data_IF_314227911648
#
_entry.id   IF_314227911648
#
_cell.length_a   1.000
_cell.length_b   1.000
_cell.length_c   1.000
_cell.angle_alpha   90.00
_cell.angle_beta   90.00
_cell.angle_gamma   90.00
#
_symmetry.space_group_name_H-M   'P 1'
#
loop_
_entity.id
_entity.type
_entity.pdbx_description
1 polymer ?
#
# COMPACT_ATOMS: atom_id res chain seq x y z
N UNK A 1 -23.39 -15.52 41.77
CA UNK A 1 -21.63 -15.10 41.28
C UNK A 1 -21.78 -15.14 39.23
N UNK A 2 -22.09 -14.01 38.72
CA UNK A 2 -21.44 -14.15 37.47
C UNK A 2 -22.00 -12.74 37.13
N UNK A 3 -19.81 -12.59 37.17
CA UNK A 3 -19.08 -11.10 36.43
C UNK A 3 -19.13 -11.52 34.94
N UNK A 4 -20.15 -10.80 34.25
CA UNK A 4 -19.78 -10.13 32.83
C UNK A 4 -18.69 -9.34 32.62
N UNK A 5 -17.32 -10.23 32.14
CA UNK A 5 -16.43 -9.69 31.72
C UNK A 5 -16.92 -8.46 30.75
N UNK A 6 -16.99 -7.02 31.00
CA UNK A 6 -17.19 -5.64 30.66
C UNK A 6 -15.65 -5.77 29.72
N UNK A 7 -15.67 -6.34 28.31
CA UNK A 7 -14.43 -5.85 27.68
C UNK A 7 -14.79 -4.20 26.83
N UNK A 8 -14.42 -3.36 26.71
CA UNK A 8 -14.79 -2.07 26.15
C UNK A 8 -14.66 -2.42 24.97
N UNK A 9 -15.69 -2.70 24.42
CA UNK A 9 -16.10 -2.60 22.71
C UNK A 9 -15.28 -1.61 21.91
N UNK A 10 -14.61 -0.40 22.69
CA UNK A 10 -13.76 0.49 21.80
C UNK A 10 -12.44 0.02 21.52
N UNK A 11 -12.21 -1.17 22.22
CA UNK A 11 -10.54 -2.09 22.01
C UNK A 11 -10.36 -2.65 20.68
N UNK A 12 -11.91 -3.15 20.85
CA UNK A 12 -12.31 -4.27 19.82
C UNK A 12 -12.16 -3.45 18.39
N UNK A 13 -13.07 -2.46 18.34
CA UNK A 13 -13.30 -1.65 17.26
C UNK A 13 -11.70 -0.90 16.63
N UNK A 14 -10.97 -0.13 17.43
CA UNK A 14 -9.64 -0.10 17.11
C UNK A 14 -8.42 -1.26 16.82
N UNK A 15 -8.77 -2.18 17.08
CA UNK A 15 -8.18 -3.58 16.39
C UNK A 15 -8.60 -4.09 15.37
N UNK A 16 -9.70 -3.82 15.18
CA UNK A 16 -10.34 -3.89 14.10
C UNK A 16 -10.20 -2.98 12.90
N UNK A 17 -10.20 -1.65 12.98
CA UNK A 17 -9.33 -1.11 12.15
C UNK A 17 -8.34 -0.95 11.74
N UNK A 18 -7.27 -1.12 12.61
CA UNK A 18 -5.62 -1.95 12.22
C UNK A 18 -5.47 -2.72 11.41
N UNK A 19 -7.01 -3.85 11.16
CA UNK A 19 -6.89 -5.11 10.45
C UNK A 19 -7.02 -4.63 9.15
N UNK A 20 -7.69 -3.80 8.72
CA UNK A 20 -8.19 -3.72 7.22
C UNK A 20 -6.98 -2.50 6.71
N UNK A 21 -5.93 -2.99 6.54
CA UNK A 21 -4.76 -2.55 5.27
C UNK A 21 -5.19 -3.58 4.14
N UNK A 22 -6.05 -3.58 3.44
CA UNK A 22 -5.95 -4.71 1.87
C UNK A 22 -4.88 -4.51 1.40
N UNK A 23 -4.06 -5.67 1.64
CA UNK A 23 -3.16 -6.05 0.97
C UNK A 23 -3.13 -6.24 -0.88
N UNK A 24 -2.80 -4.61 -1.47
CA UNK A 24 -2.82 -4.45 -2.66
C UNK A 24 -1.44 -5.56 -3.27
N UNK A 25 -1.95 -6.57 -4.01
CA UNK A 25 -1.04 -7.35 -4.63
C UNK A 25 0.17 -6.85 -5.64
N UNK A 26 -0.43 -5.47 -5.40
CA UNK A 26 0.58 -4.41 -6.73
C UNK A 26 1.31 -4.16 -6.18
N UNK A 27 1.31 -3.47 -4.55
CA UNK A 27 2.25 -3.01 -3.84
C UNK A 27 3.53 -3.74 -3.38
N UNK A 28 4.79 -2.83 -3.42
CA UNK A 28 6.17 -3.70 -3.10
C UNK A 28 7.06 -2.49 -2.42
N UNK A 29 7.09 -3.11 -1.11
CA UNK A 29 8.15 -2.37 -0.69
C UNK A 29 9.46 -2.93 -0.03
N UNK A 30 10.59 -2.42 -1.30
CA UNK A 30 11.91 -2.89 -0.44
C UNK A 30 12.66 -1.65 0.47
N UNK A 31 13.39 -2.17 1.59
CA UNK A 31 14.38 -1.61 2.49
C UNK A 31 15.83 -1.82 2.02
N UNK A 32 16.98 -1.31 1.71
CA UNK A 32 18.21 -0.45 1.24
C UNK A 32 18.70 0.33 1.90
N UNK A 33 19.99 0.17 2.97
CA UNK A 33 20.45 1.13 3.97
C UNK A 33 20.04 2.40 4.21
N UNK A 34 18.52 2.11 5.04
CA UNK A 34 17.87 2.44 5.85
C UNK A 34 16.95 3.85 5.14
N UNK A 35 17.10 3.44 3.49
CA UNK A 35 15.98 3.72 2.72
C UNK A 35 14.68 2.90 2.35
N UNK A 36 13.72 3.11 2.42
CA UNK A 36 12.56 2.43 2.09
C UNK A 36 12.11 2.84 0.53
N UNK A 37 12.13 2.14 -0.62
CA UNK A 37 11.52 2.13 -1.52
C UNK A 37 10.28 1.74 -2.11
N UNK A 38 9.36 2.26 -2.34
CA UNK A 38 8.10 1.82 -2.26
C UNK A 38 7.37 2.12 -4.14
N UNK A 39 7.32 0.95 -4.51
CA UNK A 39 6.54 0.65 -5.85
C UNK A 39 4.81 0.41 -5.73
N UNK A 40 4.76 1.17 -6.76
CA UNK A 40 2.72 0.66 -6.65
C UNK A 40 2.41 0.83 -8.13
N UNK A 41 2.42 -0.59 -8.79
CA UNK A 41 2.21 -0.87 -10.34
C UNK A 41 0.64 -0.59 -10.69
N UNK A 42 0.32 -0.84 -9.67
CA UNK A 42 -1.38 -0.25 -9.87
C UNK A 42 -2.05 1.20 -9.80
N UNK A 43 -0.63 2.09 -8.88
CA UNK A 43 -1.18 3.43 -8.70
C UNK A 43 -1.47 3.66 -10.31
N UNK A 44 -2.44 4.65 -10.19
CA UNK A 44 -3.19 5.59 -11.19
C UNK A 44 -2.25 6.75 -11.74
N UNK A 45 -1.60 7.03 -13.11
CA UNK A 45 -1.13 8.02 -13.39
C UNK A 45 -1.67 8.79 -14.43
N UNK A 46 -1.04 10.04 -14.60
CA UNK A 46 -1.45 10.94 -16.10
C UNK A 46 -1.50 10.24 -17.12
N UNK A 47 -2.97 9.82 -17.69
CA UNK A 47 -3.15 9.24 -19.25
C UNK A 47 -3.33 7.73 -18.59
N UNK A 48 -2.99 6.83 -17.78
CA UNK A 48 -2.81 5.63 -17.26
C UNK A 48 -3.69 5.57 -15.87
N UNK A 49 -5.21 5.54 -16.08
CA UNK A 49 -5.54 5.28 -14.31
C UNK A 49 -5.25 3.79 -13.87
N UNK A 50 -4.76 2.49 -14.72
CA UNK A 50 -4.60 1.26 -14.06
C UNK A 50 -3.53 1.15 -14.04
N UNK A 51 -2.75 2.02 -13.63
CA UNK A 51 -1.59 2.54 -13.46
C UNK A 51 -0.48 1.18 -14.52
N UNK A 52 0.27 0.80 -14.48
CA UNK A 52 1.00 -0.93 -15.38
C UNK A 52 0.53 -2.18 -15.35
N UNK A 53 -0.18 -1.53 -14.82
CA UNK A 53 -1.97 -3.17 -15.39
C UNK A 53 -2.33 -2.63 -16.97
N UNK A 54 -2.96 -3.99 -17.43
CA UNK A 54 -3.51 -4.04 -18.86
C UNK A 54 -5.29 -3.26 -18.75
N UNK A 55 -5.16 -2.08 -19.52
CA UNK A 55 -6.51 -1.62 -19.57
C UNK A 55 -7.62 -2.67 -20.09
N UNK A 56 -6.99 -3.64 -21.40
CA UNK A 56 -7.77 -4.12 -21.74
C UNK A 56 -8.25 -6.09 -20.85
N UNK A 57 -7.08 -5.97 -19.37
CA UNK A 57 -7.17 -6.91 -18.58
C UNK A 57 -5.88 -8.12 -19.03
N UNK A 58 -5.37 -7.77 -20.28
CA UNK A 58 -4.27 -8.73 -20.25
C UNK A 58 -3.53 -7.83 -21.39
N UNK A 59 -1.90 -7.90 -21.07
CA UNK A 59 -1.02 -7.66 -21.85
C UNK A 59 -0.92 -9.08 -23.02
N UNK A 60 -0.55 -8.68 -24.20
CA UNK A 60 -0.47 -10.17 -25.42
C UNK A 60 1.17 -9.99 -26.37
N UNK A 61 1.66 -10.62 -26.20
CA UNK A 61 3.05 -10.68 -27.15
C UNK A 61 3.20 -11.73 -27.74
N UNK A 62 3.33 -11.65 -29.18
CA UNK A 62 4.05 -12.68 -30.08
C UNK A 62 5.43 -12.56 -30.45
N UNK A 63 5.71 -13.84 -30.38
CA UNK A 63 7.40 -14.40 -31.17
C UNK A 63 7.24 -15.89 -30.96
N UNK A 64 8.25 -15.72 -32.54
CA UNK A 64 8.21 -17.39 -33.13
C UNK A 64 6.81 -18.22 -33.17
N UNK A 65 6.06 -17.77 -33.68
CA UNK A 65 4.83 -19.09 -33.73
C UNK A 65 4.17 -19.15 -31.77
N UNK A 66 4.75 -18.21 -31.31
CA UNK A 66 4.15 -18.30 -29.65
C UNK A 66 3.13 -17.05 -29.00
N UNK A 67 2.34 -17.05 -28.64
CA UNK A 67 1.55 -16.41 -27.96
C UNK A 67 1.68 -16.03 -26.69
N UNK A 68 1.77 -14.99 -26.08
CA UNK A 68 2.21 -14.97 -24.43
C UNK A 68 1.06 -14.05 -24.32
N UNK A 69 0.46 -14.52 -23.41
CA UNK A 69 -0.81 -13.61 -22.45
C UNK A 69 -0.43 -13.24 -21.27
N UNK A 70 -0.07 -12.21 -20.18
CA UNK A 70 -0.06 -12.18 -18.78
C UNK A 70 -0.56 -10.90 -18.50
N UNK A 71 -1.15 -10.90 -17.36
CA UNK A 71 -1.68 -9.75 -16.49
C UNK A 71 -0.65 -9.62 -14.79
N UNK A 72 -0.13 -8.58 -14.77
CA UNK A 72 0.55 -8.30 -13.77
C UNK A 72 -0.10 -7.85 -12.42
N UNK A 73 0.04 -8.50 -11.28
CA UNK A 73 -1.15 -8.69 -10.24
C UNK A 73 -2.46 -8.84 -9.91
N UNK A 74 -3.10 -9.46 -11.16
CA UNK A 74 -4.22 -9.47 -10.96
C UNK A 74 -4.33 -10.80 -12.27
N UNK A 75 -5.66 -11.41 -12.00
CA UNK A 75 -5.72 -12.57 -13.29
C UNK A 75 -6.09 -11.94 -14.90
N UNK A 76 -5.64 -12.71 -15.61
CA UNK A 76 -6.17 -12.56 -17.00
C UNK A 76 -7.78 -12.59 -17.05
N UNK A 77 -8.35 -11.66 -18.07
CA UNK A 77 -9.82 -10.78 -18.25
C UNK A 77 -9.69 -11.27 -19.89
N UNK A 78 -10.46 -11.96 -19.96
CA UNK A 78 -11.03 -12.01 -21.60
C UNK A 78 -12.34 -11.88 -21.80
N UNK A 79 -12.50 -10.53 -22.47
CA UNK A 79 -13.88 -9.68 -22.62
C UNK A 79 -14.73 -10.41 -23.97
N UNK A 80 -14.22 -10.66 -24.82
CA UNK A 80 -14.61 -11.02 -26.45
C UNK A 80 -13.31 -12.08 -26.47
N UNK A 81 -13.81 -13.07 -26.93
CA UNK A 81 -12.70 -14.65 -27.95
C UNK A 81 -11.56 -15.01 -26.77
N UNK A 82 -11.92 -16.05 -25.98
CA UNK A 82 -10.88 -16.53 -24.96
C UNK A 82 -9.89 -17.33 -25.55
N UNK A 83 -8.89 -17.64 -25.68
CA UNK A 83 -7.70 -18.32 -26.74
C UNK A 83 -8.44 -19.94 -26.57
N UNK A 84 -8.50 -20.53 -27.58
CA UNK A 84 -9.24 -21.61 -28.15
C UNK A 84 -7.76 -22.58 -28.29
N UNK A 85 -7.30 -23.34 -27.53
CA UNK A 85 -6.28 -24.11 -27.18
C UNK A 85 -6.59 -25.31 -26.81
N UNK A 86 -6.04 -26.28 -26.53
CA UNK A 86 -5.59 -27.78 -25.90
C UNK A 86 -4.70 -27.34 -24.73
N UNK A 87 -5.34 -28.11 -23.43
CA UNK A 87 -3.83 -27.95 -22.13
C UNK A 87 -4.22 -26.76 -21.01
N UNK A 88 -5.46 -26.41 -20.99
CA UNK A 88 -5.86 -25.13 -20.13
C UNK A 88 -6.45 -25.26 -19.26
N UNK A 89 -6.64 -26.98 -18.33
CA UNK A 89 -7.33 -27.23 -17.35
C UNK A 89 -6.72 -26.59 -15.57
N UNK A 90 -5.55 -26.22 -15.16
CA UNK A 90 -5.02 -25.49 -14.73
C UNK A 90 -5.22 -23.66 -14.82
N UNK A 91 -5.78 -23.92 -16.09
CA UNK A 91 -6.27 -22.08 -15.75
C UNK A 91 -7.56 -21.70 -16.91
N UNK A 92 -8.37 -22.49 -16.04
CA UNK A 92 -10.41 -22.15 -15.82
C UNK A 92 -10.93 -23.22 -16.87
N UNK A 93 -9.91 -23.99 -17.53
CA UNK A 93 -10.74 -25.37 -18.49
C UNK A 93 -10.84 -24.93 -19.76
N UNK A 94 -11.45 -26.07 -20.27
CA UNK A 94 -11.67 -25.72 -22.11
C UNK A 94 -12.67 -24.73 -22.40
N UNK A 95 -13.71 -24.12 -21.42
CA UNK A 95 -14.38 -23.42 -21.59
C UNK A 95 -14.19 -21.64 -21.43
N UNK A 96 -13.22 -21.58 -20.36
CA UNK A 96 -12.85 -20.38 -19.83
C UNK A 96 -11.19 -20.16 -19.84
N UNK A 97 -10.72 -20.82 -21.06
CA UNK A 97 -9.12 -20.66 -20.43
C UNK A 97 -9.00 -19.38 -20.56
N UNK A 98 -7.70 -19.32 -19.77
CA UNK A 98 -6.85 -17.55 -19.40
C UNK A 98 -8.02 -16.72 -18.01
N UNK A 99 -8.52 -17.86 -17.69
CA UNK A 99 -9.37 -16.76 -16.18
C UNK A 99 -9.23 -16.78 -14.95
N UNK A 100 -8.35 -17.68 -14.72
CA UNK A 100 -8.20 -18.18 -13.44
C UNK A 100 -6.24 -18.30 -13.05
N UNK A 101 -5.70 -17.91 -14.39
CA UNK A 101 -4.36 -17.55 -14.28
C UNK A 101 -3.99 -16.31 -14.60
N UNK A 102 -2.64 -15.86 -14.12
CA UNK A 102 -2.41 -14.40 -14.56
C UNK A 102 -1.35 -14.60 -15.83
N UNK A 103 -0.80 -15.70 -16.33
CA UNK A 103 -0.08 -16.11 -17.51
C UNK A 103 -0.11 -17.06 -17.80
N UNK A 104 -0.74 -16.98 -19.22
CA UNK A 104 -0.53 -18.42 -20.13
C UNK A 104 0.13 -18.07 -21.43
N UNK A 105 0.41 -19.28 -21.91
CA UNK A 105 1.38 -19.60 -23.29
C UNK A 105 1.00 -20.29 -24.16
N UNK A 106 0.48 -19.49 -25.81
CA UNK A 106 0.04 -20.86 -26.12
C UNK A 106 1.42 -20.76 -27.58
N UNK A 107 1.85 -22.47 -27.91
CA UNK A 107 2.16 -22.83 -28.60
C UNK A 107 1.97 -23.17 -29.71
N UNK A 108 1.93 -23.18 -31.42
CA UNK A 108 1.07 -23.84 -32.37
C UNK A 108 2.62 -25.20 -32.81
N UNK A 109 1.70 -26.29 -31.84
CA UNK A 109 2.67 -27.38 -32.03
C UNK A 109 1.47 -28.49 -32.77
N UNK A 110 2.11 -28.96 -34.35
CA UNK A 110 1.73 -29.32 -35.64
C UNK A 110 0.90 -28.91 -35.97
N UNK A 111 -0.03 -27.80 -36.24
CA UNK A 111 -0.93 -27.08 -36.40
C UNK A 111 -2.41 -27.23 -35.53
N UNK A 112 -2.69 -27.82 -34.41
CA UNK A 112 -2.87 -26.60 -33.21
C UNK A 112 -1.91 -25.53 -32.03
N UNK A 113 -2.85 -25.45 -31.61
CA UNK A 113 -2.52 -24.70 -30.48
C UNK A 113 -2.48 -25.41 -29.34
N UNK A 114 -1.32 -25.11 -28.36
CA UNK A 114 -1.05 -26.18 -26.80
C UNK A 114 -1.02 -24.59 -25.96
N UNK A 115 -1.93 -24.74 -25.18
CA UNK A 115 -1.61 -23.36 -23.92
C UNK A 115 -0.74 -24.22 -22.55
N UNK A 116 -0.69 -23.66 -22.18
CA UNK A 116 0.02 -23.82 -20.79
C UNK A 116 0.23 -22.58 -19.71
N UNK A 117 -0.16 -22.79 -18.48
CA UNK A 117 -0.60 -21.54 -17.67
C UNK A 117 1.08 -21.63 -16.98
N UNK A 118 1.68 -20.55 -17.14
CA UNK A 118 2.98 -20.29 -16.92
C UNK A 118 3.40 -19.58 -15.46
N UNK A 119 1.69 -18.73 -15.14
CA UNK A 119 2.07 -18.37 -13.57
C UNK A 119 0.85 -17.85 -13.10
N UNK A 120 0.48 -18.06 -11.79
CA UNK A 120 -0.63 -17.63 -11.53
C UNK A 120 -0.76 -16.27 -10.22
N UNK A 121 -1.54 -15.88 -10.15
CA UNK A 121 -1.37 -14.35 -8.92
C UNK A 121 -0.83 -14.58 -7.50
N UNK A 122 -1.39 -15.66 -7.06
CA UNK A 122 -0.62 -16.18 -5.70
C UNK A 122 0.97 -16.41 -5.92
N UNK A 123 1.21 -16.97 -6.81
CA UNK A 123 2.69 -16.96 -6.97
C UNK A 123 3.29 -16.12 -7.30
N UNK A 124 2.70 -14.98 -7.37
CA UNK A 124 3.71 -13.57 -8.16
C UNK A 124 4.73 -13.24 -6.87
N UNK A 125 6.23 -13.34 -7.36
CA UNK A 125 7.24 -12.79 -6.54
C UNK A 125 7.46 -11.59 -7.10
N UNK A 126 8.27 -10.47 -6.46
CA UNK A 126 9.10 -9.21 -7.56
C UNK A 126 10.40 -9.09 -6.34
N UNK A 127 11.07 -9.00 -7.20
CA UNK A 127 12.82 -8.50 -7.04
C UNK A 127 12.99 -6.96 -7.61
N UNK A 128 13.83 -6.63 -7.15
CA UNK A 128 14.84 -5.45 -7.80
C UNK A 128 15.17 -6.03 -9.06
N UNK A 129 15.01 -5.25 -10.09
CA UNK A 129 15.74 -5.37 -11.57
C UNK A 129 17.36 -5.67 -10.82
N UNK A 130 18.20 -4.48 -10.45
CA UNK A 130 19.32 -3.81 -9.97
C UNK A 130 19.46 -3.77 -8.77
N UNK A 131 19.88 -4.54 -7.77
CA UNK A 131 20.25 -4.45 -6.78
C UNK A 131 21.02 -3.19 -5.82
N UNK A 132 22.25 -2.52 -6.83
CA UNK A 132 22.99 -1.37 -6.67
C UNK A 132 21.77 -0.09 -7.03
N UNK A 133 21.02 -0.15 -8.37
CA UNK A 133 20.33 1.13 -8.75
C UNK A 133 18.76 0.78 -8.33
N UNK A 134 18.48 0.45 -7.35
CA UNK A 134 16.86 0.39 -7.47
C UNK A 134 15.46 1.37 -8.12
N UNK A 135 16.35 2.53 -8.30
CA UNK A 135 15.48 3.20 -8.85
C UNK A 135 15.31 2.95 -10.83
N UNK A 136 15.81 1.54 -11.33
CA UNK A 136 16.40 1.08 -12.36
C UNK A 136 14.44 0.25 -12.72
N UNK A 137 13.54 0.01 -11.81
CA UNK A 137 12.70 -0.62 -11.84
C UNK A 137 12.47 -2.11 -10.68
N UNK A 138 11.54 -2.78 -11.32
CA UNK A 138 11.41 -4.39 -10.50
C UNK A 138 11.04 -5.21 -11.76
N UNK A 139 11.25 -6.18 -11.60
CA UNK A 139 11.31 -7.56 -11.96
C UNK A 139 10.08 -8.74 -10.80
N UNK A 140 8.80 -8.89 -11.68
CA UNK A 140 7.80 -9.55 -11.19
C UNK A 140 7.73 -10.68 -11.96
N UNK A 141 8.17 -11.71 -10.65
CA UNK A 141 8.10 -13.11 -11.21
C UNK A 141 7.09 -13.95 -10.61
N UNK A 142 6.21 -14.76 -12.09
CA UNK A 142 5.27 -15.64 -11.55
C UNK A 142 5.84 -16.85 -12.18
N UNK A 143 5.25 -18.23 -10.99
CA UNK A 143 5.32 -19.81 -11.68
C UNK A 143 4.31 -19.80 -11.66
N UNK A 144 4.43 -21.01 -13.30
CA UNK A 144 2.90 -21.71 -13.44
C UNK A 144 3.19 -23.19 -12.81
N UNK A 145 2.13 -24.54 -12.97
CA UNK A 145 2.73 -25.62 -12.48
C UNK A 145 1.19 -26.58 -14.06
N UNK A 146 1.90 -26.53 -15.05
CA UNK A 146 1.16 -27.59 -16.09
C UNK A 146 2.12 -28.37 -16.10
N UNK A 147 2.04 -29.57 -15.50
CA UNK A 147 2.63 -31.01 -15.53
C UNK A 147 4.02 -30.87 -14.74
N UNK A 148 5.09 -31.73 -14.85
CA UNK A 148 6.08 -32.61 -14.41
C UNK A 148 7.26 -30.91 -14.21
N UNK A 149 7.07 -29.44 -15.16
CA UNK A 149 8.00 -28.75 -15.16
C UNK A 149 7.36 -27.70 -14.68
N UNK A 150 8.35 -26.76 -13.65
CA UNK A 150 7.64 -25.58 -13.13
C UNK A 150 8.36 -24.33 -14.52
N UNK A 151 7.25 -23.90 -15.10
CA UNK A 151 7.12 -23.25 -15.63
C UNK A 151 6.72 -21.81 -14.80
N UNK A 152 7.85 -20.15 -15.79
CA UNK A 152 8.15 -19.33 -14.54
C UNK A 152 8.10 -18.41 -16.47
N UNK A 153 7.52 -17.06 -15.79
CA UNK A 153 7.34 -15.37 -16.23
C UNK A 153 7.83 -14.64 -15.29
N UNK A 154 9.23 -14.10 -16.10
CA UNK A 154 9.65 -12.86 -15.45
C UNK A 154 9.05 -11.37 -16.37
N UNK A 155 8.29 -10.82 -16.22
CA UNK A 155 8.07 -9.01 -16.27
C UNK A 155 9.00 -8.13 -15.53
N UNK A 156 9.89 -7.65 -16.41
CA UNK A 156 10.76 -6.79 -16.03
C UNK A 156 9.78 -5.17 -16.53
N UNK A 157 9.73 -4.78 -15.56
CA UNK A 157 9.07 -3.29 -14.93
C UNK A 157 10.41 -2.36 -14.90
N UNK A 158 10.38 -1.40 -15.97
CA UNK A 158 11.75 -0.59 -16.17
C UNK A 158 10.73 0.78 -16.10
N UNK A 159 11.85 1.12 -14.94
CA UNK A 159 11.27 2.59 -14.78
C UNK A 159 11.73 3.79 -16.09
N UNK A 160 10.27 4.23 -16.88
CA UNK A 160 10.86 5.59 -17.82
C UNK A 160 9.66 6.64 -17.47
N UNK A 161 9.82 7.71 -17.38
CA UNK A 161 9.55 9.19 -17.18
C UNK A 161 8.16 9.36 -17.72
N UNK A 162 8.56 9.39 -19.41
CA UNK A 162 8.08 10.52 -20.02
C UNK A 162 8.00 9.41 -20.97
N UNK A 163 7.85 8.41 -21.44
CA UNK A 163 7.03 7.05 -22.15
C UNK A 163 6.59 6.42 -21.47
N UNK A 164 5.65 5.50 -21.91
CA UNK A 164 5.14 4.31 -21.93
C UNK A 164 4.91 3.60 -22.61
N UNK A 165 6.12 2.68 -22.52
CA UNK A 165 5.98 1.56 -24.26
C UNK A 165 5.63 0.19 -23.81
N UNK A 166 4.37 -0.60 -24.36
CA UNK A 166 4.09 -1.62 -23.98
C UNK A 166 4.95 -2.48 -23.95
N UNK A 167 4.74 -4.05 -23.43
CA UNK A 167 5.69 -4.87 -23.65
C UNK A 167 5.97 -5.03 -25.02
N UNK A 168 7.60 -5.75 -25.27
CA UNK A 168 7.95 -4.97 -27.33
C UNK A 168 8.55 -6.60 -27.08
N UNK A 169 9.36 -7.27 -26.15
CA UNK A 169 9.85 -8.15 -26.40
C UNK A 169 9.46 -9.56 -25.26
N UNK A 170 9.95 -11.00 -26.07
CA UNK A 170 9.66 -11.63 -25.59
C UNK A 170 10.82 -12.70 -25.73
N UNK A 171 11.30 -13.11 -24.99
CA UNK A 171 12.61 -13.36 -24.58
C UNK A 171 12.13 -15.02 -24.05
N UNK A 172 12.51 -16.57 -24.80
CA UNK A 172 12.67 -17.48 -24.06
C UNK A 172 13.85 -18.29 -23.56
N UNK A 173 14.09 -17.94 -22.60
CA UNK A 173 15.86 -18.52 -22.15
C UNK A 173 15.79 -19.86 -21.99
N UNK A 174 14.90 -20.82 -21.63
CA UNK A 174 14.38 -22.08 -21.48
C UNK A 174 14.03 -22.95 -22.21
N UNK A 175 13.14 -23.92 -21.74
CA UNK A 175 11.88 -25.36 -22.12
C UNK A 175 10.94 -23.96 -21.77
N UNK A 176 11.08 -23.60 -20.97
CA UNK A 176 9.76 -23.44 -20.45
C UNK A 176 10.17 -21.58 -18.96
N UNK A 177 10.92 -20.96 -19.16
CA UNK A 177 11.34 -19.54 -18.58
C UNK A 177 11.18 -18.52 -19.93
N UNK A 178 9.79 -18.11 -19.59
CA UNK A 178 9.82 -16.49 -20.51
C UNK A 178 10.04 -15.50 -19.85
N UNK A 179 10.62 -14.24 -20.46
CA UNK A 179 10.92 -13.27 -20.01
C UNK A 179 10.65 -11.77 -21.48
N UNK A 180 9.86 -10.28 -20.65
CA UNK A 180 9.53 -9.88 -21.16
C UNK A 180 9.60 -8.59 -20.28
N UNK A 181 9.91 -7.41 -21.26
CA UNK A 181 10.27 -5.89 -20.43
C UNK A 181 8.98 -5.14 -20.77
N UNK A 182 8.63 -4.12 -20.00
CA UNK A 182 7.67 -3.00 -20.02
C UNK A 182 8.08 -2.37 -19.45
N UNK A 183 7.77 -0.80 -20.07
CA UNK A 183 8.66 0.07 -20.03
C UNK A 183 6.95 1.17 -19.49
N UNK A 184 7.14 1.22 -18.07
CA UNK A 184 6.24 2.19 -17.28
C UNK A 184 6.86 3.29 -16.34
N UNK A 185 5.88 4.18 -16.17
CA UNK A 185 6.61 5.50 -15.10
C UNK A 185 5.94 4.76 -13.76
N UNK A 186 5.21 3.85 -13.60
CA UNK A 186 4.76 2.93 -12.26
C UNK A 186 6.01 2.23 -12.14
N UNK A 187 7.06 1.92 -12.78
CA UNK A 187 8.16 1.19 -12.10
C UNK A 187 9.03 2.07 -11.47
N UNK A 188 8.70 3.41 -11.35
CA UNK A 188 10.01 4.05 -10.74
C UNK A 188 9.59 4.05 -9.41
N UNK A 189 10.62 3.47 -9.08
CA UNK A 189 10.25 3.88 -6.79
C UNK A 189 10.13 5.17 -6.35
N UNK A 190 9.36 5.67 -5.68
CA UNK A 190 9.47 6.45 -4.96
C UNK A 190 10.42 5.90 -3.14
N UNK A 191 11.43 6.87 -3.35
CA UNK A 191 12.30 6.51 -2.73
C UNK A 191 11.46 7.46 -0.91
N UNK A 192 10.90 6.80 -0.17
CA UNK A 192 10.75 7.17 1.47
C UNK A 192 11.65 7.13 1.79
N UNK A 193 12.67 8.19 2.03
CA UNK A 193 13.85 8.15 3.22
C UNK A 193 13.01 7.97 4.21
N UNK A 194 13.49 7.35 4.81
CA UNK A 194 13.20 6.86 6.66
C UNK A 194 13.55 7.98 6.96
N UNK A 195 12.49 9.24 7.13
CA UNK A 195 12.51 10.36 8.37
C UNK A 195 12.52 9.37 9.45
N UNK A 196 12.87 8.77 9.89
CA UNK A 196 12.42 8.41 11.70
C UNK A 196 12.48 10.01 12.29
N UNK A 197 11.25 10.23 12.37
CA UNK A 197 10.43 11.29 12.50
C UNK A 197 10.15 10.49 14.02
N UNK A 198 11.46 11.21 14.90
CA UNK A 198 11.29 10.40 16.20
C UNK A 198 10.32 11.14 17.02
N UNK A 199 9.19 10.19 16.88
CA UNK A 199 7.99 10.57 17.47
C UNK A 199 7.82 8.95 18.07
N UNK A 200 8.52 8.35 18.49
CA UNK A 200 8.20 6.97 18.85
C UNK A 200 8.39 6.80 20.51
N UNK A 201 8.83 7.39 21.07
CA UNK A 201 9.06 8.01 22.39
C UNK A 201 8.05 9.00 22.80
N UNK A 202 8.08 10.21 22.45
CA UNK A 202 7.10 11.18 23.03
C UNK A 202 5.40 10.71 22.81
N UNK A 203 5.45 9.60 21.43
CA UNK A 203 4.06 8.59 21.32
C UNK A 203 3.68 8.11 22.45
N UNK A 204 4.41 7.01 22.48
CA UNK A 204 4.39 6.10 24.01
C UNK A 204 4.09 6.99 25.73
N UNK A 205 5.13 7.99 25.52
CA UNK A 205 4.97 8.64 26.76
C UNK A 205 3.85 9.29 26.26
N UNK A 206 3.32 9.95 25.45
CA UNK A 206 1.66 10.83 25.64
C UNK A 206 0.80 9.44 25.87
N UNK A 207 0.82 8.62 25.06
CA UNK A 207 -0.50 7.36 25.24
C UNK A 207 -0.25 7.12 26.84
N UNK A 208 0.53 6.87 27.69
CA UNK A 208 1.14 6.15 28.90
C UNK A 208 0.00 7.32 29.42
N UNK A 209 0.90 8.79 29.34
CA UNK A 209 -0.08 10.05 30.03
C UNK A 209 -1.26 9.81 30.19
N UNK A 210 -2.01 9.14 28.79
CA UNK A 210 -3.86 9.80 28.54
C UNK A 210 -4.27 8.29 29.21
N UNK A 211 -3.60 7.13 29.10
CA UNK A 211 -3.90 6.04 29.95
C UNK A 211 -4.04 5.84 31.52
N UNK A 212 -2.97 6.60 32.01
CA UNK A 212 -2.96 7.13 33.69
C UNK A 212 -4.13 8.15 34.12
N UNK A 213 -4.01 8.92 33.23
CA UNK A 213 -5.22 9.97 32.77
C UNK A 213 -6.56 9.81 33.32
N UNK A 214 -7.10 8.70 31.96
CA UNK A 214 -8.12 7.91 32.04
C UNK A 214 -8.60 7.27 33.26
N UNK A 215 -7.45 6.56 33.41
CA UNK A 215 -7.79 5.70 35.16
C UNK A 215 -7.78 6.27 36.30
N UNK A 216 -7.34 7.61 36.57
CA UNK A 216 -7.21 8.29 37.35
C UNK A 216 -8.68 9.29 37.67
N UNK A 217 -9.22 9.73 36.28
CA UNK A 217 -10.55 10.19 36.07
C UNK A 217 -11.94 9.10 36.41
N UNK A 218 -11.44 7.85 35.55
CA UNK A 218 -12.48 6.67 35.42
C UNK A 218 -12.73 6.26 37.20
N UNK A 219 -11.42 5.77 37.64
CA UNK A 219 -11.51 4.79 38.92
C UNK A 219 -11.95 5.96 40.31
N UNK A 220 -11.39 7.31 40.42
CA UNK A 220 -11.95 8.43 41.17
C UNK A 220 -13.31 8.93 40.79
N UNK A 221 -14.22 8.85 39.75
CA UNK A 221 -15.57 9.28 39.22
C UNK A 221 -16.23 7.52 40.11
N UNK A 222 -15.50 6.60 39.69
CA UNK A 222 -16.09 5.46 40.52
C UNK A 222 -16.34 5.01 41.78
N UNK A 223 -15.45 5.63 42.51
CA UNK A 223 -14.97 5.45 43.53
C UNK A 223 -16.36 6.69 44.58
N UNK A 224 -16.14 8.14 43.85
CA UNK A 224 -16.38 9.25 44.76
C UNK A 224 -18.24 8.66 44.49
N UNK A 225 -18.89 8.45 43.00
CA UNK A 225 -19.90 7.51 42.83
C UNK A 225 -20.85 6.56 43.71
N UNK A 226 -19.72 5.48 43.39
CA UNK A 226 -20.52 4.63 44.73
C UNK A 226 -20.35 4.43 46.34
N UNK A 227 -18.93 4.90 46.56
CA UNK A 227 -18.63 5.11 48.28
C UNK A 227 -19.03 5.98 48.72
N UNK A 228 -19.20 7.82 48.37
CA UNK A 228 -19.79 8.78 48.51
C UNK A 228 -21.30 8.97 48.22
N UNK A 229 -21.94 8.51 47.29
CA UNK A 229 -23.38 8.64 46.59
C UNK A 229 -23.67 9.97 46.19
N UNK A 230 -22.10 10.80 45.75
CA UNK A 230 -22.24 11.97 45.47
C UNK A 230 -22.70 12.12 43.36
N UNK A 231 -23.70 12.91 43.34
CA UNK A 231 -24.34 13.12 41.91
C UNK A 231 -24.33 14.16 41.49
N UNK A 232 -24.16 14.67 40.00
CA UNK A 232 -23.61 15.58 39.47
C UNK A 232 -22.50 15.52 39.02
N UNK A 233 -21.88 16.90 38.69
CA UNK A 233 -20.62 17.43 37.76
C UNK A 233 -19.34 17.34 39.09
N UNK A 234 -19.58 17.18 40.12
CA UNK A 234 -18.32 17.56 40.96
C UNK A 234 -18.23 15.69 41.12
N UNK A 235 -18.43 14.50 40.31
CA UNK A 235 -17.74 13.26 40.61
C UNK A 235 -16.88 12.94 39.80
N UNK A 236 -16.12 13.93 38.53
CA UNK A 236 -15.35 14.08 38.66
C UNK A 236 -13.80 14.87 39.68
N UNK A 237 -12.97 14.29 39.95
CA UNK A 237 -11.55 14.44 40.81
C UNK A 237 -10.91 15.53 40.47
N UNK A 238 -10.77 16.94 41.10
CA UNK A 238 -10.33 17.73 41.03
C UNK A 238 -10.63 18.72 39.63
N UNK A 239 -12.22 18.66 39.39
CA UNK A 239 -12.72 19.17 38.38
C UNK A 239 -12.35 20.72 38.17
N UNK A 240 -12.26 21.69 39.29
CA UNK A 240 -12.00 22.92 39.14
C UNK A 240 -10.36 23.47 38.48
N UNK A 241 -9.17 22.28 39.16
CA UNK A 241 -8.12 22.02 38.34
C UNK A 241 -7.81 22.20 36.56
N UNK A 242 -8.85 20.76 36.56
CA UNK A 242 -9.01 20.44 35.35
C UNK A 242 -9.57 21.66 34.15
N UNK A 243 -10.57 22.23 34.86
CA UNK A 243 -11.20 22.88 33.90
C UNK A 243 -10.56 24.20 33.74
N UNK A 244 -9.08 24.34 34.29
CA UNK A 244 -8.11 26.06 34.22
C UNK A 244 -6.91 25.31 32.85
N UNK A 245 -6.68 24.07 33.11
CA UNK A 245 -5.43 23.31 32.45
C UNK A 245 -5.85 23.94 30.59
N UNK A 246 -6.57 23.69 29.81
CA UNK A 246 -6.80 24.41 28.68
C UNK A 246 -6.39 25.90 28.60
N UNK A 247 -6.80 26.56 29.23
CA UNK A 247 -6.48 28.05 29.05
C UNK A 247 -4.91 28.21 29.28
N UNK A 248 -4.16 27.45 30.57
CA UNK A 248 -2.84 27.65 30.38
C UNK A 248 -1.97 27.11 29.98
N UNK A 249 -2.33 25.78 28.97
CA UNK A 249 -1.56 25.47 27.74
C UNK A 249 -1.87 26.43 26.02
N UNK A 250 -2.65 26.69 26.05
CA UNK A 250 -2.71 27.48 25.36
C UNK A 250 -2.38 29.23 25.06
N UNK A 251 -1.87 29.34 26.35
CA UNK A 251 -0.99 30.56 26.51
C UNK A 251 0.75 30.22 26.57
N UNK A 252 0.44 29.45 26.45
CA UNK A 252 2.18 28.34 26.38
C UNK A 252 2.53 28.54 25.14
N UNK A 253 1.62 27.75 24.64
CA UNK A 253 1.78 27.52 23.09
C UNK A 253 1.74 28.36 22.23
N UNK A 254 0.76 29.79 22.47
CA UNK A 254 1.03 30.88 21.85
C UNK A 254 2.61 31.66 21.87
N UNK A 255 2.73 31.55 23.24
CA UNK A 255 3.90 31.99 23.32
C UNK A 255 5.06 31.31 22.51
N UNK A 256 5.06 30.23 22.56
CA UNK A 256 5.89 28.94 21.92
C UNK A 256 5.90 29.26 20.35
N UNK A 257 4.62 29.05 20.17
CA UNK A 257 4.33 29.35 17.95
C UNK A 257 5.13 30.74 17.50
N UNK A 258 4.99 31.74 18.37
CA UNK A 258 5.32 33.06 18.24
C UNK A 258 6.86 33.12 18.16
N UNK A 259 7.47 32.51 19.38
CA UNK A 259 9.19 32.20 18.87
C UNK A 259 9.50 31.52 17.67
N UNK A 260 8.69 30.04 17.23
CA UNK A 260 8.95 29.53 16.43
C UNK A 260 8.72 30.69 14.71
N UNK A 261 7.75 31.31 15.13
CA UNK A 261 7.16 31.97 13.65
C UNK A 261 7.95 33.14 13.61
N UNK A 262 8.89 33.15 13.63
CA UNK A 262 9.89 34.61 13.57
C UNK A 262 9.09 36.04 13.80
N UNK A 263 9.75 37.44 13.75
CA UNK A 263 9.33 38.00 13.93
C UNK A 263 8.46 38.41 12.08
N UNK A 264 7.03 39.16 11.75
CA UNK A 264 6.71 39.23 10.85
C UNK A 264 7.18 40.56 10.67
N UNK A 265 7.83 40.97 10.28
CA UNK A 265 8.18 42.63 10.25
C UNK A 265 6.95 43.65 9.17
N UNK A 266 6.15 43.94 10.47
CA UNK A 266 4.91 44.76 10.01
C UNK A 266 5.75 45.72 10.05
N UNK A 267 6.30 47.08 9.18
CA UNK A 267 5.99 47.79 9.02
C UNK A 267 4.42 48.67 8.92
N UNK A 268 4.36 49.40 10.00
CA UNK A 268 3.38 50.98 9.47
C UNK A 268 3.06 51.30 11.16
N UNK A 269 3.87 52.07 11.56
CA UNK A 269 3.69 53.39 12.81
C UNK A 269 2.78 54.23 11.76
N UNK A 270 1.52 54.44 11.97
CA UNK A 270 0.89 55.94 11.28
C UNK A 270 0.95 56.80 12.94
N UNK A 271 2.22 57.87 12.82
CA UNK A 271 2.22 58.67 14.04
C UNK A 271 0.50 59.65 14.26
N UNK A 272 0.07 59.98 14.80
CA UNK A 272 -1.52 60.78 14.85
C UNK A 272 -0.60 62.06 14.83
N UNK A 273 -0.37 63.28 13.83
CA UNK A 273 0.00 64.77 13.87
C UNK A 273 -1.21 65.21 15.32
N UNK A 274 -0.12 65.85 16.46
CA UNK A 274 -0.83 66.44 17.22
C UNK A 274 -0.48 67.98 16.36
N UNK A 275 -1.94 68.72 16.31
CA UNK A 275 -1.48 70.12 15.51
C UNK A 275 -1.81 71.03 16.56
N UNK A 276 -0.94 72.04 17.07
CA UNK A 276 -0.98 73.22 17.80
C UNK A 276 -1.91 74.08 16.98
#
# INVERSE_FOLDING_TARGET
MSGRLWIPRFLLITLVLVSLRANSQCEFSFTRRNKAFHFNLASPIWNSPHGALSEDGFYRVEANSTVLWFQLCDLLIFNHEPPRCVGCEDCGGASHCGTSCSALVSENVRGYDVCTSIGHASSTKVDMIDKEDPGKGVIVKMSGGSGNQNCSLSVSVICQKNKIDGPLTMVKTDSCHYATELRHPSGCAVAISGHGSGWGWFSTLLIIILCLFGAYLLGGALYRYFSLGIRGTDVIPNLDFWATVPHRTQSCFGSLFQRFRGPSHGQRASYSQVNF
#
